data_IF_732603040188
#
_entry.id   IF_732603040188
#
_cell.length_a   1.000
_cell.length_b   1.000
_cell.length_c   1.000
_cell.angle_alpha   90.00
_cell.angle_beta   90.00
_cell.angle_gamma   90.00
#
_symmetry.space_group_name_H-M   'P 1'
#
loop_
_entity.id
_entity.type
_entity.pdbx_description
1 polymer ?
#
# COMPACT_ATOMS: atom_id res chain seq x y z
N UNK A 1 23.00 -11.77 -16.59
CA UNK A 1 22.94 -12.41 -15.42
C UNK A 1 21.80 -11.74 -15.05
N UNK A 2 20.72 -12.30 -14.55
CA UNK A 2 19.25 -11.88 -13.53
C UNK A 2 19.95 -11.63 -12.20
N UNK A 3 19.81 -10.86 -11.69
CA UNK A 3 19.97 -9.81 -10.59
C UNK A 3 19.15 -10.49 -9.68
N UNK A 4 19.37 -11.18 -8.31
CA UNK A 4 18.55 -11.94 -7.39
C UNK A 4 17.34 -10.65 -6.83
N UNK A 5 16.72 -10.62 -6.39
CA UNK A 5 14.94 -9.99 -6.25
C UNK A 5 15.16 -9.17 -4.45
N UNK A 6 16.56 -10.26 -3.50
CA UNK A 6 16.93 -9.77 -2.64
C UNK A 6 17.97 -8.71 -3.04
N UNK A 7 18.98 -8.33 -3.44
CA UNK A 7 19.70 -7.71 -4.00
C UNK A 7 19.30 -6.33 -4.50
N UNK A 8 18.38 -6.45 -4.85
CA UNK A 8 17.44 -5.13 -5.69
C UNK A 8 16.62 -4.59 -4.51
N UNK A 9 15.80 -5.73 -3.52
CA UNK A 9 15.39 -4.90 -1.88
C UNK A 9 16.76 -4.21 -1.53
N UNK A 10 17.70 -4.93 -1.35
CA UNK A 10 19.03 -4.12 -0.61
C UNK A 10 19.42 -3.01 -0.69
N UNK A 11 19.09 -3.18 -2.47
CA UNK A 11 20.03 -1.82 -2.76
C UNK A 11 18.40 -0.48 -2.99
N UNK A 12 17.40 -0.85 -2.89
CA UNK A 12 16.31 0.03 -2.50
C UNK A 12 16.08 0.56 -1.16
N UNK A 13 16.38 -0.56 -0.01
CA UNK A 13 16.38 -0.06 1.09
C UNK A 13 17.41 1.05 1.33
N UNK A 14 18.82 1.14 1.14
CA UNK A 14 20.01 1.72 1.25
C UNK A 14 19.44 3.03 0.32
N UNK A 15 18.69 2.92 -0.59
CA UNK A 15 18.97 4.35 -1.31
C UNK A 15 17.86 5.45 -0.58
N UNK A 16 16.44 4.47 -0.45
CA UNK A 16 15.77 4.97 1.24
C UNK A 16 16.39 5.82 1.70
N UNK A 17 17.02 5.72 2.88
CA UNK A 17 18.05 5.72 4.14
C UNK A 17 18.86 6.78 3.26
N UNK A 18 19.33 6.96 2.24
CA UNK A 18 20.25 7.49 1.18
C UNK A 18 19.84 9.33 1.16
N UNK A 19 18.28 8.93 1.23
CA UNK A 19 17.04 10.20 0.51
C UNK A 19 17.36 10.93 1.77
N UNK A 20 17.19 12.34 1.27
CA UNK A 20 17.35 13.46 2.39
C UNK A 20 15.99 13.22 3.47
N UNK A 21 15.67 14.16 4.69
CA UNK A 21 14.63 13.61 5.74
C UNK A 21 14.05 12.23 5.43
N UNK A 22 14.69 11.35 5.40
CA UNK A 22 13.97 9.87 5.40
C UNK A 22 14.67 9.00 6.41
N UNK A 23 15.11 9.83 7.62
CA UNK A 23 15.06 9.00 8.70
C UNK A 23 13.71 7.97 9.89
N UNK A 24 12.41 9.15 9.19
CA UNK A 24 11.82 8.35 10.15
C UNK A 24 11.30 7.09 9.16
N UNK A 25 11.22 7.41 8.02
CA UNK A 25 10.73 6.52 6.93
C UNK A 25 11.58 5.21 7.20
N UNK A 26 12.67 5.20 7.10
CA UNK A 26 14.01 4.45 7.30
C UNK A 26 13.85 3.62 8.83
N UNK A 27 13.81 4.09 10.02
CA UNK A 27 12.97 3.58 10.88
C UNK A 27 11.72 2.90 10.92
N UNK A 28 10.85 2.69 10.15
CA UNK A 28 9.82 2.14 10.27
C UNK A 28 9.79 1.16 9.67
N UNK A 29 10.60 1.27 8.15
CA UNK A 29 10.99 0.25 7.18
C UNK A 29 11.96 -0.97 7.65
N UNK A 30 12.67 -0.77 8.61
CA UNK A 30 13.36 -1.42 9.36
C UNK A 30 13.10 -1.85 10.25
N UNK A 31 11.62 -1.81 10.95
CA UNK A 31 11.19 -2.37 12.18
C UNK A 31 10.17 -3.46 11.30
N UNK A 32 9.62 -3.60 10.28
CA UNK A 32 8.82 -4.60 9.63
C UNK A 32 9.16 -5.98 9.17
N UNK A 33 8.81 -6.96 9.73
CA UNK A 33 9.31 -8.27 8.94
C UNK A 33 9.27 -7.96 7.64
N UNK A 34 9.54 -8.24 6.89
CA UNK A 34 9.90 -9.07 5.43
C UNK A 34 9.74 -9.75 4.62
N UNK A 35 9.01 -10.27 3.99
CA UNK A 35 9.01 -11.82 3.17
C UNK A 35 8.39 -11.25 1.90
N UNK A 36 8.40 -12.56 1.49
CA UNK A 36 8.51 -12.22 -0.44
C UNK A 36 7.34 -13.13 -0.42
N UNK A 37 5.93 -12.64 -1.21
CA UNK A 37 5.00 -13.48 -1.55
C UNK A 37 4.29 -13.32 -2.76
N UNK A 38 3.79 -14.55 -3.42
CA UNK A 38 3.04 -14.37 -4.68
C UNK A 38 1.03 -14.17 -4.67
N UNK A 39 0.71 -14.34 -3.40
CA UNK A 39 -0.97 -13.87 -2.75
C UNK A 39 -0.95 -12.55 -3.56
N UNK A 40 -0.23 -11.56 -3.52
CA UNK A 40 -0.45 -10.42 -3.39
C UNK A 40 0.20 -9.72 -5.03
N UNK A 41 -0.90 -9.26 -5.64
CA UNK A 41 -0.81 -8.35 -7.35
C UNK A 41 0.97 -7.52 -7.06
N UNK A 42 0.98 -7.02 -6.17
CA UNK A 42 1.60 -5.63 -5.69
C UNK A 42 3.01 -5.82 -5.06
N UNK A 43 2.24 -5.71 -3.50
CA UNK A 43 2.84 -5.15 -2.28
C UNK A 43 1.77 -5.11 -1.16
N UNK A 44 2.05 -5.03 0.32
CA UNK A 44 1.51 -4.90 1.12
C UNK A 44 1.55 -4.38 2.57
N UNK A 45 1.49 -4.43 3.54
CA UNK A 45 1.51 -4.20 4.43
C UNK A 45 0.25 -4.41 5.90
N UNK A 46 0.71 -5.47 7.09
CA UNK A 46 -0.64 -5.30 8.05
C UNK A 46 -0.11 -4.80 9.41
N UNK A 47 0.81 -3.44 8.87
CA UNK A 47 1.34 -2.28 10.11
C UNK A 47 2.59 -3.31 11.03
N UNK A 48 2.71 -4.93 10.89
CA UNK A 48 4.39 -5.19 10.94
C UNK A 48 5.36 -5.80 9.92
N UNK A 49 4.21 -6.78 9.01
CA UNK A 49 5.29 -7.65 8.26
C UNK A 49 5.11 -6.05 6.58
N UNK A 50 5.95 -6.22 6.24
CA UNK A 50 6.02 -6.14 4.31
C UNK A 50 6.03 -7.26 3.59
N UNK A 51 4.83 -7.43 2.65
CA UNK A 51 5.06 -8.56 2.00
C UNK A 51 5.12 -8.02 0.64
N UNK A 52 5.92 -8.40 -0.24
CA UNK A 52 6.17 -7.90 -1.60
C UNK A 52 5.94 -8.90 -2.64
N UNK A 53 5.46 -8.75 -3.46
CA UNK A 53 5.43 -9.52 -4.94
C UNK A 53 6.76 -9.48 -5.37
N UNK A 54 7.75 -10.71 -5.60
CA UNK A 54 9.14 -10.23 -5.91
C UNK A 54 9.08 -10.35 -7.96
N UNK A 55 7.87 -11.06 -8.62
CA UNK A 55 7.70 -10.91 -10.06
C UNK A 55 7.66 -9.14 -10.32
N UNK A 56 6.68 -9.01 -9.46
CA UNK A 56 6.31 -7.07 -9.81
C UNK A 56 7.25 -6.42 -9.02
N UNK A 57 8.17 -6.70 -8.34
CA UNK A 57 9.27 -6.02 -7.84
C UNK A 57 10.46 -5.76 -8.56
N UNK A 58 10.56 -6.72 -9.33
CA UNK A 58 11.63 -7.06 -10.19
C UNK A 58 11.34 -6.76 -11.63
N UNK A 59 10.18 -5.99 -11.92
CA UNK A 59 9.70 -5.25 -12.93
C UNK A 59 10.11 -4.00 -12.95
N UNK A 60 9.85 -3.70 -11.37
CA UNK A 60 10.13 -2.41 -11.24
C UNK A 60 11.49 -1.63 -11.88
N UNK A 61 11.04 -0.49 -12.25
CA UNK A 61 12.76 0.84 -12.03
C UNK A 61 13.38 0.94 -11.02
N UNK A 62 14.26 1.51 -10.13
CA UNK A 62 14.96 1.54 -9.37
C UNK A 62 14.65 2.89 -8.78
N UNK A 63 13.86 4.23 -9.14
CA UNK A 63 13.29 5.02 -8.44
C UNK A 63 11.71 4.27 -8.33
N UNK A 64 11.15 3.46 -8.89
CA UNK A 64 9.72 3.16 -8.56
C UNK A 64 9.90 1.82 -7.62
N UNK A 65 11.15 1.27 -7.17
CA UNK A 65 10.72 0.71 -6.15
C UNK A 65 11.28 1.07 -5.05
N UNK A 66 12.24 2.55 -4.73
CA UNK A 66 12.33 3.50 -3.50
C UNK A 66 10.59 4.34 -3.31
N UNK A 67 10.04 4.38 -4.50
CA UNK A 67 8.56 4.90 -3.98
C UNK A 67 7.42 4.00 -3.57
N UNK A 68 6.95 2.50 -3.96
CA UNK A 68 6.83 1.51 -3.35
C UNK A 68 6.73 1.19 -2.23
N UNK A 69 8.88 0.82 -1.66
CA UNK A 69 8.47 1.01 -0.48
C UNK A 69 8.14 2.15 0.54
N UNK A 70 8.48 3.40 0.21
CA UNK A 70 7.97 4.54 0.96
C UNK A 70 6.57 4.57 1.05
N UNK A 71 5.46 3.91 -0.18
CA UNK A 71 4.07 3.78 0.05
C UNK A 71 3.70 3.14 1.13
N UNK A 72 4.16 1.86 0.87
CA UNK A 72 3.91 1.18 2.40
C UNK A 72 4.28 1.06 3.97
N UNK A 73 5.80 2.06 3.88
CA UNK A 73 5.69 2.48 5.17
C UNK A 73 5.02 3.53 5.04
N UNK A 74 4.29 4.90 4.38
CA UNK A 74 3.32 5.66 4.56
C UNK A 74 1.95 5.05 5.19
N UNK A 75 1.54 3.81 4.92
CA UNK A 75 0.17 3.06 5.01
C UNK A 75 1.16 3.08 6.85
N UNK A 76 1.85 2.62 7.17
CA UNK A 76 2.28 2.29 8.78
C UNK A 76 2.10 3.55 9.25
N UNK A 77 2.74 4.54 8.94
CA UNK A 77 3.26 5.87 9.41
C UNK A 77 1.75 6.50 9.45
N UNK A 78 0.99 6.84 8.58
CA UNK A 78 -0.22 7.54 8.83
C UNK A 78 -1.35 6.15 9.54
N UNK A 79 -0.95 5.24 10.20
CA UNK A 79 -1.56 4.09 11.00
C UNK A 79 -3.10 3.76 10.28
N UNK A 80 -2.92 3.48 8.67
CA UNK A 80 -3.85 3.09 8.20
C UNK A 80 -4.81 2.02 8.66
N UNK A 81 -3.76 1.19 8.99
CA UNK A 81 -4.66 -0.30 9.96
C UNK A 81 -5.57 -0.23 10.94
N UNK A 82 -4.91 0.97 11.78
CA UNK A 82 -6.00 1.27 13.35
C UNK A 82 -7.03 2.12 12.91
N UNK A 83 -6.84 3.44 12.33
CA UNK A 83 -7.76 4.38 11.52
C UNK A 83 -8.27 4.07 10.74
N UNK A 84 -8.79 2.79 10.10
CA UNK A 84 -9.92 2.61 9.54
C UNK A 84 -10.97 2.55 10.46
N UNK A 85 -11.10 2.20 11.64
CA UNK A 85 -12.39 1.50 12.38
C UNK A 85 -13.49 0.69 11.62
N UNK A 86 -14.59 1.49 11.78
CA UNK A 86 -15.47 0.31 11.06
C UNK A 86 -15.65 1.02 9.59
N UNK A 87 -15.21 1.53 8.61
CA UNK A 87 -15.27 1.95 7.61
C UNK A 87 -14.73 0.97 6.63
N UNK A 88 -15.35 0.78 5.35
CA UNK A 88 -15.17 0.09 4.29
C UNK A 88 -13.69 -0.43 4.04
N UNK A 89 -12.91 -1.49 4.30
CA UNK A 89 -11.76 -1.60 4.22
C UNK A 89 -11.03 -1.50 2.49
N UNK A 90 -11.88 -1.64 1.32
CA UNK A 90 -11.20 -1.36 0.26
C UNK A 90 -11.64 0.55 -0.25
N UNK A 91 -12.64 1.15 0.33
CA UNK A 91 -12.80 2.58 -0.02
C UNK A 91 -11.60 3.56 0.86
N UNK A 92 -11.70 2.45 2.28
CA UNK A 92 -10.17 3.07 2.97
C UNK A 92 -8.88 2.87 2.58
N UNK A 93 -8.87 1.59 1.88
CA UNK A 93 -7.27 1.39 1.34
C UNK A 93 -6.99 2.63 0.07
N UNK A 94 -8.43 2.88 -1.08
CA UNK A 94 -8.17 3.87 -2.02
C UNK A 94 -7.92 5.17 -0.81
N UNK A 95 -8.58 5.62 -0.69
CA UNK A 95 -8.57 6.59 0.42
C UNK A 95 -7.18 6.98 0.90
N UNK A 96 -6.75 6.03 1.52
CA UNK A 96 -5.25 6.26 1.76
C UNK A 96 -4.32 6.18 0.35
N UNK A 97 -4.22 5.37 -0.11
CA UNK A 97 -3.44 5.17 -1.33
C UNK A 97 -3.21 6.74 -2.51
N UNK A 98 -4.80 7.64 -2.27
CA UNK A 98 -4.75 8.94 -3.07
C UNK A 98 -3.78 9.89 -2.59
N UNK A 99 -4.19 9.61 -0.89
CA UNK A 99 -2.82 10.36 -0.20
C UNK A 99 -1.85 10.23 -0.35
N UNK A 100 -1.33 8.69 -0.05
CA UNK A 100 0.12 8.95 -0.12
C UNK A 100 1.10 8.88 -1.73
N UNK A 101 -0.19 8.73 -2.33
CA UNK A 101 0.49 8.76 -3.88
C UNK A 101 0.73 10.53 -4.16
N UNK A 102 -0.27 11.21 -3.54
CA UNK A 102 -0.28 12.77 -3.41
C UNK A 102 1.21 13.18 -2.79
N UNK A 103 0.75 13.10 -1.64
CA UNK A 103 2.32 12.89 -0.50
C UNK A 103 3.81 13.11 -0.98
N UNK A 104 4.07 11.42 -1.70
CA UNK A 104 5.05 11.17 -2.46
C UNK A 104 5.67 11.96 -3.42
N UNK A 105 4.65 12.07 -4.33
CA UNK A 105 4.69 13.02 -5.66
C UNK A 105 5.14 14.56 -5.31
N UNK A 106 4.48 15.02 -4.22
CA UNK A 106 5.03 16.39 -3.48
C UNK A 106 6.32 16.41 -3.09
N UNK A 107 6.78 15.08 -3.02
CA UNK A 107 8.46 14.68 -2.26
C UNK A 107 9.25 14.15 -3.28
N UNK A 108 8.69 14.63 -5.07
CA UNK A 108 9.28 14.37 -5.86
C UNK A 108 9.87 12.90 -5.95
N UNK A 109 9.09 11.48 -5.27
CA UNK A 109 9.57 10.08 -5.58
C UNK A 109 8.39 9.89 -6.69
N UNK A 110 9.60 8.37 -7.61
CA UNK A 110 8.94 8.39 -8.70
C UNK A 110 7.75 6.99 -8.05
N UNK A 111 6.70 7.13 -8.47
CA UNK A 111 5.83 5.83 -8.04
C UNK A 111 5.49 4.70 -8.86
N UNK A 112 5.19 3.37 -8.75
CA UNK A 112 4.76 2.93 -9.89
C UNK A 112 3.40 2.81 -10.44
N UNK A 113 3.40 2.48 -11.67
CA UNK A 113 2.47 3.11 -12.24
C UNK A 113 1.22 2.57 -12.09
N UNK A 114 0.32 3.88 -11.55
CA UNK A 114 -0.98 3.77 -10.82
C UNK A 114 -1.97 4.65 -11.22
N UNK A 115 -3.13 4.04 -11.00
CA UNK A 115 -4.46 5.00 -11.45
C UNK A 115 -5.50 5.63 -10.41
N UNK A 116 -4.90 5.55 -8.93
CA UNK A 116 -4.77 6.27 -7.64
C UNK A 116 -3.81 7.51 -7.83
N UNK A 117 -3.80 8.00 -8.68
CA UNK A 117 -3.25 10.11 -8.57
C UNK A 117 -4.84 10.80 -8.98
N UNK A 118 -4.87 11.61 -8.47
CA UNK A 118 -6.24 12.71 -8.95
C UNK A 118 -5.85 13.95 -7.70
N UNK A 119 -5.83 15.06 -8.38
CA UNK A 119 -5.34 16.35 -7.83
C UNK A 119 -6.52 17.07 -7.28
N UNK A 120 -7.63 16.22 -6.96
CA UNK A 120 -8.87 16.25 -6.14
C UNK A 120 -8.82 16.18 -4.69
N UNK A 121 -7.65 15.15 -4.35
CA UNK A 121 -7.19 14.96 -3.07
C UNK A 121 -5.95 14.87 -2.39
N UNK A 122 -5.09 16.21 -2.99
CA UNK A 122 -3.87 16.42 -2.90
C UNK A 122 -3.60 17.26 -1.64
N UNK A 123 -4.80 17.66 -1.41
CA UNK A 123 -4.88 18.91 0.13
C UNK A 123 -6.32 17.98 1.33
N UNK A 124 -6.17 16.85 0.90
CA UNK A 124 -7.21 15.97 2.14
C UNK A 124 -6.40 15.23 2.86
N UNK A 125 -7.14 15.03 4.32
CA UNK A 125 -6.67 13.87 4.59
C UNK A 125 -7.59 12.76 4.34
N UNK A 126 -7.31 11.47 4.87
CA UNK A 126 -7.72 9.95 4.10
C UNK A 126 -9.62 10.10 4.41
N UNK A 127 -9.58 10.75 5.61
CA UNK A 127 -10.71 10.50 6.23
C UNK A 127 -11.83 11.64 5.36
N UNK A 128 -11.45 12.63 4.87
CA UNK A 128 -12.26 13.60 4.06
C UNK A 128 -12.23 12.80 2.30
N UNK A 129 -11.02 12.23 2.33
CA UNK A 129 -10.47 11.31 1.10
C UNK A 129 -11.89 10.11 0.92
N UNK A 130 -11.81 9.67 2.03
CA UNK A 130 -12.83 8.36 2.48
C UNK A 130 -14.52 9.11 1.88
N UNK A 131 -14.73 10.10 2.97
CA UNK A 131 -15.74 10.58 2.90
C UNK A 131 -16.49 11.08 1.12
N UNK A 132 -15.17 11.77 0.36
CA UNK A 132 -15.33 11.92 -1.00
C UNK A 132 -15.87 10.55 -1.68
N UNK A 133 -15.18 9.91 -1.62
CA UNK A 133 -15.01 8.43 -2.55
C UNK A 133 -16.44 7.95 -1.69
N UNK A 134 -16.92 7.63 -0.88
CA UNK A 134 -18.03 7.00 -0.36
C UNK A 134 -19.17 7.65 -0.63
N UNK A 135 -19.38 9.28 -0.97
CA UNK A 135 -20.47 9.89 -1.00
C UNK A 135 -20.68 9.57 -2.72
N UNK A 136 -19.57 10.02 -3.73
CA UNK A 136 -19.55 9.63 -5.22
C UNK A 136 -20.52 7.79 -5.47
N UNK A 137 -19.80 6.92 -4.57
CA UNK A 137 -20.54 5.99 -4.76
C UNK A 137 -22.01 5.69 -4.56
N UNK A 138 -22.39 6.64 -3.16
CA UNK A 138 -23.65 6.48 -3.25
C UNK A 138 -24.54 7.19 -4.02
N UNK A 139 -24.36 8.16 -4.51
CA UNK A 139 -24.76 8.84 -5.41
C UNK A 139 -25.10 8.33 -7.21
N UNK A 140 -23.99 7.31 -7.24
CA UNK A 140 -23.66 6.99 -8.74
C UNK A 140 -24.05 5.46 -8.73
N UNK A 141 -24.48 4.64 -7.53
CA UNK A 141 -25.34 3.65 -7.26
C UNK A 141 -26.80 3.48 -5.99
N UNK A 142 -27.90 3.61 -6.68
CA UNK A 142 -28.76 2.99 -5.45
C UNK A 142 -28.96 1.71 -5.14
N UNK A 143 -28.36 2.16 -3.92
CA UNK A 143 -27.95 0.87 -2.93
C UNK A 143 -27.08 -0.24 -3.22
N UNK A 144 -26.34 -0.44 -4.08
CA UNK A 144 -25.59 -1.65 -4.36
C UNK A 144 -23.99 -0.89 -4.84
N UNK A 145 -22.99 -1.10 -3.74
CA UNK A 145 -21.80 -0.93 -3.75
C UNK A 145 -21.09 -1.53 -5.27
N UNK A 146 -20.15 -1.06 -5.90
CA UNK A 146 -19.49 -1.38 -7.34
C UNK A 146 -18.15 -1.66 -7.44
N UNK A 147 -17.19 -2.31 -6.61
CA UNK A 147 -15.77 -2.58 -6.45
C UNK A 147 -15.01 -2.33 -7.79
N UNK A 148 -15.79 -2.23 -9.21
CA UNK A 148 -14.89 -3.00 -10.44
C UNK A 148 -14.81 -1.51 -10.63
N UNK A 149 -14.71 -0.24 -9.98
CA UNK A 149 -14.65 1.12 -10.69
C UNK A 149 -13.51 1.84 -10.21
N UNK A 150 -12.59 0.96 -9.71
CA UNK A 150 -11.75 1.91 -8.64
C UNK A 150 -10.29 1.58 -8.54
N UNK A 151 -9.90 0.31 -9.34
CA UNK A 151 -8.43 0.53 -9.70
C UNK A 151 -8.45 -0.59 -10.57
N UNK A 152 -7.77 -0.94 -11.76
CA UNK A 152 -7.81 -1.69 -12.78
C UNK A 152 -6.03 -2.40 -12.59
N UNK A 153 -5.00 -1.55 -11.68
CA UNK A 153 -3.75 -1.77 -11.50
C UNK A 153 -3.04 -2.69 -10.53
N UNK A 154 -4.67 -3.25 -9.87
CA UNK A 154 -3.78 -4.24 -8.44
C UNK A 154 -3.26 -3.44 -6.87
N UNK A 155 -3.37 -1.74 -7.31
CA UNK A 155 -2.39 -1.36 -6.38
C UNK A 155 -4.21 -0.75 -5.69
N UNK A 156 -4.20 -0.76 -4.13
CA UNK A 156 -5.59 -0.96 -3.66
C UNK A 156 -5.30 -2.32 -2.74
N UNK A 157 -4.88 -3.07 -2.99
CA UNK A 157 -4.42 -4.28 -1.97
C UNK A 157 -3.43 -3.99 -0.85
N UNK A 158 -2.99 -2.55 -0.62
CA UNK A 158 -1.49 -2.44 -0.01
C UNK A 158 -1.74 -2.83 1.87
N UNK A 159 -3.26 -2.77 2.02
CA UNK A 159 -3.35 -2.38 3.50
C UNK A 159 -3.68 -4.33 3.67
N UNK A 160 -3.08 -5.42 4.33
CA UNK A 160 -3.47 -6.68 4.85
C UNK A 160 -4.02 -6.23 5.68
N UNK A 161 -5.29 -6.70 5.94
CA UNK A 161 -5.86 -6.95 7.65
C UNK A 161 -6.39 -8.14 7.60
N UNK A 162 -5.73 -8.51 9.19
CA UNK A 162 -5.56 -9.58 9.51
C UNK A 162 -6.71 -10.49 9.65
N UNK A 163 -7.18 -12.02 9.04
CA UNK A 163 -8.18 -12.31 8.90
C UNK A 163 -9.24 -12.65 10.58
N UNK A 164 -10.08 -12.24 10.27
CA UNK A 164 -11.03 -12.39 11.71
C UNK A 164 -11.21 -14.52 11.61
N UNK A 165 -11.01 -14.93 12.92
CA UNK A 165 -10.97 -15.83 13.86
C UNK A 165 -11.58 -16.82 12.95
N UNK A 166 -12.80 -16.44 12.25
CA UNK A 166 -13.58 -17.20 11.30
C UNK A 166 -13.43 -17.67 9.84
N UNK A 167 -12.37 -16.38 9.36
CA UNK A 167 -11.63 -16.94 7.96
C UNK A 167 -10.32 -17.81 8.10
N UNK A 168 -9.79 -18.04 9.02
CA UNK A 168 -8.28 -18.75 9.49
C UNK A 168 -9.44 -20.39 9.63
N UNK A 169 -9.94 -21.11 8.36
CA UNK A 169 -9.84 -22.88 8.44
C UNK A 169 -8.99 -23.57 9.30
N UNK A 170 -9.14 -23.91 10.65
CA UNK A 170 -8.00 -24.55 11.27
C UNK A 170 -7.05 -25.18 10.93
N UNK A 171 -6.06 -24.73 10.69
CA UNK A 171 -4.77 -26.03 10.01
C UNK A 171 -5.12 -27.04 10.97
N UNK A 172 -6.02 -28.03 11.16
CA UNK A 172 -5.84 -29.46 11.77
C UNK A 172 -4.76 -30.27 11.19
N UNK A 173 -3.97 -30.16 12.19
CA UNK A 173 -3.27 -31.63 12.92
C UNK A 173 -2.24 -32.24 12.19
N UNK A 174 -0.81 -32.31 12.99
CA UNK A 174 -0.03 -33.45 12.38
C UNK A 174 1.17 -32.79 13.36
N UNK A 175 0.74 -33.92 14.63
CA UNK A 175 1.71 -34.47 15.09
C UNK A 175 2.20 -35.64 14.62
#
# INVERSE_FOLDING_TARGET
MKIPEDKLLEKAKLQLMMKPDTLFYSTILFSLVFSWTKELPTAGTDGTHLMINPEYFKNLTEPERIGLLAHEVLHVALSHMTRRMTRNPLLWNYAGDYIINAMLLKQNYTLPKTDLIDSKFNDLNTEQAYKLIFNEQQKNSGSKFNDKGFAKSGLGQDIQYPKKPKDVKAVEQGC
#
